data_IF_841097331498
#
_entry.id   IF_841097331498
#
_cell.length_a   1.000
_cell.length_b   1.000
_cell.length_c   1.000
_cell.angle_alpha   90.00
_cell.angle_beta   90.00
_cell.angle_gamma   90.00
#
_symmetry.space_group_name_H-M   'P 1'
#
loop_
_entity.id
_entity.type
_entity.pdbx_description
1 polymer ?
#
# COMPACT_ATOMS: atom_id res chain seq x y z
N UNK A 1 4.07 3.54 -15.24
CA UNK A 1 5.98 3.84 -14.80
C UNK A 1 5.68 5.20 -14.69
N UNK A 2 5.68 6.19 -15.49
CA UNK A 2 6.25 7.89 -15.27
C UNK A 2 4.67 8.16 -14.34
N UNK A 3 3.49 7.51 -14.48
CA UNK A 3 2.72 8.10 -13.85
C UNK A 3 2.49 8.16 -12.16
N UNK A 4 3.27 6.37 -12.13
CA UNK A 4 3.45 5.81 -10.53
C UNK A 4 4.65 6.56 -9.85
N UNK A 5 5.29 6.74 -10.63
CA UNK A 5 6.23 7.99 -10.48
C UNK A 5 6.08 9.46 -9.71
N UNK A 6 5.33 9.68 -10.31
CA UNK A 6 4.58 10.59 -10.40
C UNK A 6 3.55 10.62 -9.07
N UNK A 7 3.24 10.03 -8.77
CA UNK A 7 1.92 10.02 -7.79
C UNK A 7 2.70 9.37 -6.45
N UNK A 8 4.38 8.74 -6.15
CA UNK A 8 4.94 8.05 -5.06
C UNK A 8 5.54 9.61 -5.06
N UNK A 9 5.79 10.72 -5.88
CA UNK A 9 6.66 12.03 -5.35
C UNK A 9 5.50 12.79 -4.82
N UNK A 10 4.29 12.80 -5.19
CA UNK A 10 3.64 13.95 -4.85
C UNK A 10 2.66 12.88 -3.56
N UNK A 11 2.71 11.91 -2.80
CA UNK A 11 2.41 10.95 -2.02
C UNK A 11 3.63 11.56 -0.95
N UNK A 12 5.12 11.64 -1.12
CA UNK A 12 6.20 11.56 -0.55
C UNK A 12 6.60 12.72 -0.49
N UNK A 13 5.77 13.99 -0.52
CA UNK A 13 6.43 15.29 -0.62
C UNK A 13 6.04 15.82 0.64
N UNK A 14 6.08 17.32 0.61
CA UNK A 14 6.72 17.72 2.65
C UNK A 14 5.61 17.50 3.19
N UNK A 15 6.21 16.83 4.22
CA UNK A 15 4.91 16.43 5.37
C UNK A 15 4.21 17.67 5.46
N UNK A 16 4.22 18.57 6.02
CA UNK A 16 3.10 19.62 6.33
C UNK A 16 1.95 19.43 5.18
N UNK A 17 2.78 19.69 4.02
CA UNK A 17 1.49 19.32 2.41
C UNK A 17 1.01 17.93 2.53
N UNK A 18 1.34 17.14 3.20
CA UNK A 18 0.75 15.47 3.31
C UNK A 18 -0.18 15.82 4.15
N UNK A 19 -0.33 16.75 5.18
CA UNK A 19 -1.00 16.73 6.56
C UNK A 19 -2.32 17.86 6.06
N UNK A 20 -1.68 18.41 5.38
CA UNK A 20 -2.95 19.69 4.81
C UNK A 20 -3.97 18.91 4.06
N UNK A 21 -3.21 18.32 2.74
CA UNK A 21 -3.87 17.23 1.94
C UNK A 21 -4.90 16.19 2.06
N UNK A 22 -4.10 15.25 3.63
CA UNK A 22 -4.90 14.34 3.90
C UNK A 22 -6.22 14.72 4.52
N UNK A 23 -5.82 15.86 4.96
CA UNK A 23 -7.11 16.39 6.17
C UNK A 23 -8.40 16.66 4.78
N UNK A 24 -8.17 17.30 3.89
CA UNK A 24 -8.78 17.80 3.06
C UNK A 24 -9.45 16.53 2.09
N UNK A 25 -8.74 15.34 2.12
CA UNK A 25 -9.33 13.98 1.38
C UNK A 25 -10.51 13.27 1.98
N UNK A 26 -10.04 13.40 3.70
CA UNK A 26 -10.75 13.15 4.71
C UNK A 26 -11.95 13.39 4.69
N UNK A 27 -12.48 14.54 4.32
CA UNK A 27 -13.94 15.01 4.58
C UNK A 27 -14.70 14.33 2.92
N UNK A 28 -13.82 13.71 2.03
CA UNK A 28 -14.51 13.22 1.03
C UNK A 28 -15.46 12.24 1.49
N UNK A 29 -16.50 11.76 0.86
CA UNK A 29 -16.78 10.35 0.91
C UNK A 29 -16.12 9.16 0.19
N UNK A 30 -15.59 9.75 -0.73
CA UNK A 30 -14.61 8.27 -1.19
C UNK A 30 -13.04 7.84 -0.35
N UNK A 31 -13.09 8.51 1.18
CA UNK A 31 -11.49 8.72 1.75
C UNK A 31 -11.16 7.57 1.45
N UNK A 32 -11.79 5.86 1.74
CA UNK A 32 -11.32 5.13 2.22
C UNK A 32 -10.94 4.32 1.02
N UNK A 33 -11.44 4.69 -0.50
CA UNK A 33 -11.08 4.28 -1.71
C UNK A 33 -9.66 5.17 -2.22
N UNK A 34 -9.66 6.24 -2.17
CA UNK A 34 -8.28 7.17 -2.38
C UNK A 34 -7.31 6.80 -1.55
N UNK A 35 -7.48 6.25 0.14
CA UNK A 35 -6.38 5.72 0.87
C UNK A 35 -6.08 4.79 0.61
N UNK A 36 -7.06 3.66 0.41
CA UNK A 36 -6.47 2.52 -0.30
C UNK A 36 -5.37 2.51 -1.78
N UNK A 37 -6.14 3.71 -2.52
CA UNK A 37 -5.25 3.31 -4.04
C UNK A 37 -3.63 4.22 -3.83
N UNK A 38 -3.86 5.03 -2.66
CA UNK A 38 -2.55 5.88 -2.24
C UNK A 38 -1.11 4.86 -2.06
N UNK A 39 -2.04 3.93 -1.15
CA UNK A 39 -1.17 2.85 -0.88
C UNK A 39 -0.78 1.65 -1.18
N UNK A 40 -2.04 1.62 -2.48
CA UNK A 40 -0.93 0.67 -3.35
C UNK A 40 0.05 1.57 -4.39
N UNK A 41 -0.24 2.54 -5.00
CA UNK A 41 0.96 2.98 -5.53
C UNK A 41 2.29 3.22 -4.80
N UNK A 42 2.07 3.46 -3.62
CA UNK A 42 3.62 4.03 -2.82
C UNK A 42 3.98 2.41 -2.53
N UNK A 43 3.21 1.51 -2.25
CA UNK A 43 3.99 0.31 -2.56
C UNK A 43 4.24 -0.42 -3.30
N UNK A 44 3.74 -0.03 -4.95
CA UNK A 44 4.34 -0.19 -5.96
C UNK A 44 5.48 0.22 -6.60
N UNK A 45 5.72 1.60 -6.36
CA UNK A 45 6.87 2.06 -6.13
C UNK A 45 7.71 1.68 -5.65
N UNK A 46 7.36 1.49 -4.16
CA UNK A 46 8.82 0.81 -3.54
C UNK A 46 9.24 -0.35 -4.12
N UNK A 47 8.33 -1.15 -4.24
CA UNK A 47 8.56 -2.32 -4.62
C UNK A 47 9.86 -2.18 -6.40
N UNK A 48 9.09 -1.23 -7.19
CA UNK A 48 10.24 -1.11 -8.30
C UNK A 48 11.14 -0.68 -8.01
N UNK A 49 11.55 0.25 -7.26
CA UNK A 49 12.72 0.54 -6.80
C UNK A 49 13.42 0.08 -5.73
N UNK A 50 13.32 -1.26 -5.73
CA UNK A 50 13.89 -2.29 -4.25
C UNK A 50 13.99 -3.81 -5.11
N UNK A 51 14.75 -3.60 -5.92
CA UNK A 51 14.67 -5.70 -6.44
C UNK A 51 14.69 -6.70 -5.18
N UNK A 52 15.39 -6.34 -4.23
CA UNK A 52 15.51 -7.57 -3.46
C UNK A 52 14.11 -7.45 -2.47
N UNK A 53 13.35 -6.50 -2.65
CA UNK A 53 11.85 -6.54 -1.99
C UNK A 53 11.35 -6.94 -2.60
N UNK A 54 11.20 -6.67 -3.76
CA UNK A 54 10.38 -7.43 -5.03
C UNK A 54 10.24 -9.13 -5.31
N UNK A 55 11.95 -9.61 -5.14
CA UNK A 55 12.43 -10.70 -4.58
C UNK A 55 12.12 -11.34 -3.57
N UNK A 56 11.56 -10.50 -2.37
CA UNK A 56 11.00 -11.23 -1.13
C UNK A 56 9.32 -11.41 -1.13
N UNK A 57 8.98 -10.38 -1.80
CA UNK A 57 7.65 -10.20 -2.00
C UNK A 57 7.41 -12.06 -2.72
N UNK A 58 7.78 -11.95 -3.91
CA UNK A 58 7.84 -12.70 -5.25
C UNK A 58 7.83 -14.32 -4.12
N UNK A 59 8.75 -14.48 -3.15
CA UNK A 59 9.02 -15.65 -2.77
C UNK A 59 8.22 -16.05 -2.10
N UNK A 60 7.18 -15.23 -1.36
CA UNK A 60 5.96 -15.50 -0.85
C UNK A 60 4.85 -16.95 -1.48
N UNK A 61 5.00 -16.69 -2.79
CA UNK A 61 4.27 -17.42 -3.90
C UNK A 61 3.12 -16.79 -3.73
N UNK A 62 2.09 -18.31 -3.54
CA UNK A 62 0.67 -18.01 -3.54
C UNK A 62 0.05 -18.07 -1.97
N UNK A 63 1.18 -17.41 -0.86
CA UNK A 63 0.71 -17.57 0.49
C UNK A 63 -0.01 -16.43 0.96
N UNK A 64 -1.10 -16.60 1.44
CA UNK A 64 -1.76 -15.42 2.31
C UNK A 64 -0.81 -14.51 3.11
N UNK A 65 -1.01 -13.26 2.17
CA UNK A 65 -0.32 -12.29 3.40
C UNK A 65 -1.34 -11.41 3.82
N UNK A 66 -0.94 -11.04 5.59
CA UNK A 66 -1.65 -10.63 6.44
C UNK A 66 -0.96 -9.69 7.36
N UNK A 67 -1.02 -8.58 7.21
CA UNK A 67 -0.55 -7.33 8.42
C UNK A 67 -1.05 -7.51 9.89
N UNK A 68 -0.79 -8.58 10.49
CA UNK A 68 -1.07 -8.35 12.03
C UNK A 68 -0.14 -7.67 12.73
N UNK A 69 -1.14 -7.04 13.74
CA UNK A 69 -0.59 -5.85 14.37
C UNK A 69 -1.38 -6.20 15.76
N UNK A 70 -0.65 -5.12 16.41
CA UNK A 70 -0.97 -4.77 18.40
C UNK A 70 -1.03 -3.71 18.62
N UNK A 71 -1.50 -2.60 17.49
CA UNK A 71 -1.51 -1.31 18.10
C UNK A 71 -3.10 -0.93 17.79
N UNK A 72 -3.54 -1.84 16.94
CA UNK A 72 -5.29 -1.50 16.83
C UNK A 72 -5.81 -1.67 15.68
N UNK A 73 -4.70 -1.60 14.70
CA UNK A 73 -4.91 -1.25 13.42
C UNK A 73 -5.96 -2.28 12.58
N UNK A 74 -7.08 -2.14 11.93
CA UNK A 74 -8.21 -3.09 11.97
C UNK A 74 -8.68 -2.75 10.22
N UNK A 75 -8.23 -1.90 9.84
CA UNK A 75 -8.13 -0.83 8.51
C UNK A 75 -7.22 -2.11 7.90
N UNK A 76 -5.30 -1.66 8.09
CA UNK A 76 -4.48 -1.86 7.12
C UNK A 76 -3.97 -3.36 7.30
N UNK A 77 -4.86 -3.76 8.27
CA UNK A 77 -4.19 -5.06 8.92
C UNK A 77 -5.19 -6.21 9.07
N UNK A 78 -5.07 -6.94 10.90
CA UNK A 78 -5.92 -7.05 11.82
C UNK A 78 -5.28 -7.25 13.02
N UNK A 79 -6.15 -7.48 14.21
CA UNK A 79 -5.23 -7.56 15.57
C UNK A 79 -6.08 -8.70 16.15
N UNK A 80 -5.48 -9.68 16.12
CA UNK A 80 -6.13 -11.10 16.78
C UNK A 80 -7.19 -11.82 15.86
N UNK A 81 -6.41 -11.59 14.66
CA UNK A 81 -7.25 -11.98 13.08
C UNK A 81 -8.32 -11.25 12.86
N UNK A 82 -8.68 -10.41 13.53
CA UNK A 82 -9.81 -9.48 12.67
C UNK A 82 -9.54 -8.24 12.59
N UNK A 83 -9.80 -7.90 11.08
CA UNK A 83 -9.76 -6.67 10.67
C UNK A 83 -9.68 -6.74 8.96
N UNK A 84 -9.90 -5.53 8.15
CA UNK A 84 -10.11 -5.71 7.10
C UNK A 84 -8.65 -5.78 6.11
N UNK A 85 -7.53 -5.79 7.06
CA UNK A 85 -6.29 -6.66 6.44
C UNK A 85 -6.11 -5.89 4.82
N UNK A 86 -6.71 -4.47 4.52
CA UNK A 86 -6.88 -3.62 3.16
C UNK A 86 -4.40 -3.93 2.58
N UNK A 87 -3.71 -3.37 4.00
CA UNK A 87 -2.07 -3.80 2.99
C UNK A 87 -2.29 -4.74 2.66
N UNK A 88 -2.44 -6.17 3.45
CA UNK A 88 -1.99 -7.07 3.05
C UNK A 88 -2.64 -8.19 1.45
N UNK A 89 -4.14 -7.08 1.16
CA UNK A 89 -4.48 -7.55 0.25
C UNK A 89 -3.93 -6.46 -1.27
N UNK A 90 -3.80 -5.82 -0.49
CA UNK A 90 -2.17 -4.75 -1.54
C UNK A 90 -1.06 -5.40 -1.91
N UNK A 91 -0.62 -5.91 -1.25
CA UNK A 91 1.01 -6.88 -1.46
C UNK A 91 0.49 -7.90 -2.05
N UNK A 92 -1.02 -8.52 -1.97
CA UNK A 92 -0.69 -9.96 -2.70
C UNK A 92 -1.15 -9.60 -4.14
N UNK A 93 -1.99 -8.42 -4.77
CA UNK A 93 -2.22 -7.81 -5.84
C UNK A 93 -1.04 -7.44 -6.36
N UNK A 94 -0.01 -6.76 -5.56
CA UNK A 94 0.94 -6.16 -6.60
C UNK A 94 1.96 -7.27 -6.96
N UNK A 95 1.77 -8.60 -5.96
CA UNK A 95 2.70 -9.51 -6.13
C UNK A 95 1.96 -10.52 -7.43
N UNK A 96 0.84 -10.50 -7.29
CA UNK A 96 0.48 -11.17 -8.92
C UNK A 96 0.49 -10.08 -9.74
N UNK A 97 0.97 -9.13 -9.58
CA UNK A 97 1.19 -8.27 -11.24
C UNK A 97 2.54 -8.27 -11.35
N UNK A 98 3.58 -7.97 -10.13
CA UNK A 98 4.58 -8.14 -10.11
C UNK A 98 5.25 -9.66 -11.12
N UNK A 99 5.03 -10.62 -11.01
CA UNK A 99 4.92 -12.29 -11.00
C UNK A 99 5.28 -12.29 -12.99
N UNK A 100 4.62 -11.08 -13.58
CA UNK A 100 4.17 -11.05 -15.33
C UNK A 100 5.39 -10.06 -15.40
N UNK A 101 5.92 -9.61 -14.70
CA UNK A 101 7.24 -8.32 -15.31
C UNK A 101 8.16 -8.91 -14.81
N UNK A 102 8.37 -9.60 -13.89
CA UNK A 102 9.81 -9.94 -13.40
C UNK A 102 10.57 -11.42 -14.23
#
# INVERSE_FOLDING_TARGET
VKEQQRFCKFCMHNPADAKRLGRNLMLRPDWDKIKIRCMYEICMCKFMQNPELCRLLLSTGNRRLVEENTWGDTFWGTVNGYGENHLGRILMDIRAKLQFEC
#
